data_IF_171124838894
#
_entry.id   IF_171124838894
#
_cell.length_a   1.000
_cell.length_b   1.000
_cell.length_c   1.000
_cell.angle_alpha   90.00
_cell.angle_beta   90.00
_cell.angle_gamma   90.00
#
_symmetry.space_group_name_H-M   'P 1'
#
loop_
_entity.id
_entity.type
_entity.pdbx_description
1 polymer ?
#
# COMPACT_ATOMS: atom_id res chain seq x y z
N UNK A 1 -66.74 9.59 -3.00
CA UNK A 1 -66.06 8.40 -2.04
C UNK A 1 -65.03 7.86 -2.48
N UNK A 2 -63.72 7.75 -1.35
CA UNK A 2 -63.13 6.69 -1.17
C UNK A 2 -62.82 5.80 -2.16
N UNK A 3 -61.28 5.62 -2.86
CA UNK A 3 -60.50 4.60 -3.57
C UNK A 3 -60.27 3.45 -2.42
N UNK A 4 -60.03 2.33 -2.70
CA UNK A 4 -58.93 1.17 -1.72
C UNK A 4 -58.60 0.54 -2.57
N UNK A 5 -57.53 0.48 -3.14
CA UNK A 5 -56.60 -0.26 -3.98
C UNK A 5 -55.99 -1.65 -3.17
N UNK A 6 -55.29 -2.86 -3.67
CA UNK A 6 -54.84 -3.66 -3.64
C UNK A 6 -53.76 -3.79 -2.39
N UNK A 7 -53.69 -4.28 -1.38
CA UNK A 7 -52.81 -5.00 -0.13
C UNK A 7 -51.76 -6.08 -0.69
N UNK A 8 -50.74 -6.33 -1.10
CA UNK A 8 -50.08 -7.40 -1.26
C UNK A 8 -48.93 -7.05 0.08
N UNK A 9 -49.17 -8.60 0.50
CA UNK A 9 -48.01 -9.29 2.11
C UNK A 9 -46.67 -9.05 1.72
N UNK A 10 -46.16 -8.68 2.84
CA UNK A 10 -44.44 -8.47 2.73
C UNK A 10 -43.99 -9.36 2.89
N UNK A 11 -42.95 -9.64 3.20
CA UNK A 11 -42.22 -11.19 4.05
C UNK A 11 -41.10 -11.06 5.01
N UNK A 12 -40.69 -11.29 5.71
CA UNK A 12 -39.58 -11.09 6.85
C UNK A 12 -38.43 -11.65 5.95
N UNK A 13 -37.46 -10.38 5.66
CA UNK A 13 -35.84 -11.18 4.61
C UNK A 13 -35.61 -9.78 4.61
N UNK A 14 -34.35 -9.48 5.74
CA UNK A 14 -33.43 -8.73 5.10
C UNK A 14 -33.81 -7.74 3.67
N UNK A 15 -33.85 -6.78 4.05
CA UNK A 15 -34.29 -5.44 3.35
C UNK A 15 -33.04 -5.84 2.21
N UNK A 16 -33.39 -5.46 1.01
CA UNK A 16 -32.12 -5.24 -0.22
C UNK A 16 -31.16 -4.22 0.26
N UNK A 17 -32.16 -3.24 0.61
CA UNK A 17 -31.33 -1.67 0.81
C UNK A 17 -30.27 -1.75 2.07
N UNK A 18 -30.20 -2.61 3.12
CA UNK A 18 -29.23 -3.34 4.03
C UNK A 18 -28.38 -3.48 3.55
N UNK A 19 -28.32 -4.37 3.00
CA UNK A 19 -27.49 -5.43 2.58
C UNK A 19 -26.57 -4.55 1.47
N UNK A 20 -26.84 -3.47 0.64
CA UNK A 20 -26.17 -2.64 0.09
C UNK A 20 -25.38 -1.63 0.14
N UNK A 21 -25.86 -0.81 1.84
CA UNK A 21 -25.01 -0.49 2.51
C UNK A 21 -24.32 -0.69 3.60
N UNK A 22 -24.75 -1.94 3.90
CA UNK A 22 -23.10 -2.31 4.37
C UNK A 22 -21.83 -2.91 3.71
N UNK A 23 -22.11 -3.33 2.61
CA UNK A 23 -21.20 -3.50 1.21
C UNK A 23 -20.62 -2.46 0.79
N UNK A 24 -21.14 -1.25 0.84
CA UNK A 24 -20.86 -0.14 0.15
C UNK A 24 -20.16 0.70 1.25
N UNK A 25 -20.44 0.52 2.71
CA UNK A 25 -19.20 0.97 3.35
C UNK A 25 -18.27 0.63 3.77
N UNK A 26 -18.26 -1.11 3.58
CA UNK A 26 -17.04 -2.13 4.15
C UNK A 26 -16.33 -1.72 2.53
N UNK A 27 -16.34 -1.52 1.45
CA UNK A 27 -15.34 -1.52 0.03
C UNK A 27 -14.93 0.05 0.18
N UNK A 28 -15.59 1.02 0.79
CA UNK A 28 -15.16 2.48 1.33
C UNK A 28 -13.74 2.93 2.34
N UNK A 29 -14.07 1.84 2.95
CA UNK A 29 -13.10 1.91 4.20
C UNK A 29 -11.68 1.02 3.86
N UNK A 30 -12.02 -0.46 3.29
CA UNK A 30 -10.59 -1.13 2.98
C UNK A 30 -10.11 -0.92 1.88
N UNK A 31 -10.85 -0.37 0.85
CA UNK A 31 -9.97 0.46 -0.62
C UNK A 31 -9.30 1.66 -0.32
N UNK A 32 -9.53 2.32 0.93
CA UNK A 32 -9.14 3.51 1.26
C UNK A 32 -7.76 3.05 1.82
N UNK A 33 -7.60 2.65 2.62
CA UNK A 33 -6.60 2.48 4.05
C UNK A 33 -5.78 1.74 3.40
N UNK A 34 -5.93 0.22 2.87
CA UNK A 34 -4.73 -0.79 2.61
C UNK A 34 -3.87 -0.66 1.56
N UNK A 35 -4.86 0.30 0.82
CA UNK A 35 -4.13 0.56 -0.83
C UNK A 35 -2.95 1.31 -0.73
N UNK A 36 -2.99 2.44 0.01
CA UNK A 36 -2.24 3.43 0.21
C UNK A 36 -1.13 3.50 0.72
N UNK A 37 -0.75 2.50 2.05
CA UNK A 37 0.09 2.38 3.15
C UNK A 37 1.11 1.24 2.52
N UNK A 38 0.61 -0.31 2.24
CA UNK A 38 1.43 -1.41 2.17
C UNK A 38 2.28 -1.23 1.00
N UNK A 39 2.00 -0.86 -0.27
CA UNK A 39 3.51 -0.64 -1.05
C UNK A 39 4.14 -0.14 -1.19
N UNK A 40 3.92 0.85 -1.14
CA UNK A 40 4.86 1.96 -0.46
C UNK A 40 6.53 1.58 0.64
N UNK A 41 5.47 1.03 1.36
CA UNK A 41 6.63 0.48 2.45
C UNK A 41 7.30 -0.66 2.06
N UNK A 42 6.54 -1.69 1.32
CA UNK A 42 6.80 -3.06 1.08
C UNK A 42 8.11 -2.56 -0.08
N UNK A 43 8.04 -2.21 -1.50
CA UNK A 43 9.21 -1.56 -2.29
C UNK A 43 10.21 -0.68 -1.64
N UNK A 44 9.67 0.19 -0.29
CA UNK A 44 10.98 0.99 0.40
C UNK A 44 11.73 -0.26 0.64
N UNK A 45 11.08 -1.26 1.86
CA UNK A 45 11.98 -1.78 2.72
C UNK A 45 12.61 -3.23 1.61
N UNK A 46 12.34 -3.02 0.76
CA UNK A 46 13.09 -4.22 -0.29
C UNK A 46 14.58 -3.62 -0.77
N UNK A 47 14.15 -2.53 -1.32
CA UNK A 47 15.20 -1.48 -2.33
C UNK A 47 16.16 -1.04 -0.99
N UNK A 48 15.93 -1.08 0.27
CA UNK A 48 17.03 -1.12 1.69
C UNK A 48 17.72 -2.16 1.21
N UNK A 49 17.24 -3.21 1.47
CA UNK A 49 17.70 -4.56 2.62
C UNK A 49 18.47 -5.09 0.61
N UNK A 50 17.91 -5.20 -0.50
CA UNK A 50 18.50 -5.30 -1.56
C UNK A 50 19.75 -4.47 -2.07
N UNK A 51 19.38 -3.32 -1.52
CA UNK A 51 20.28 -2.17 -2.11
C UNK A 51 21.42 -2.17 -0.86
N UNK A 52 21.86 -2.51 0.28
CA UNK A 52 22.30 -3.24 0.86
C UNK A 52 23.60 -4.29 1.07
N UNK A 53 22.58 -5.22 0.31
CA UNK A 53 23.13 -6.63 -0.10
C UNK A 53 24.10 -5.86 -1.09
N UNK A 54 23.81 -5.59 -2.13
CA UNK A 54 24.11 -5.15 -3.63
C UNK A 54 25.52 -3.93 -3.45
N UNK A 55 25.04 -3.01 -2.09
CA UNK A 55 26.35 -2.65 -1.96
C UNK A 55 27.24 -3.32 -1.06
N UNK A 56 27.25 -4.33 -0.19
CA UNK A 56 28.16 -4.65 0.64
C UNK A 56 28.73 -6.04 -0.70
N UNK A 57 28.34 -6.47 -1.79
CA UNK A 57 28.77 -7.23 -2.64
C UNK A 57 29.68 -6.12 -3.51
N UNK A 58 29.02 -4.94 -3.62
CA UNK A 58 30.22 -3.98 -4.49
C UNK A 58 31.40 -3.92 -3.74
N UNK A 59 31.37 -3.72 -2.24
CA UNK A 59 32.51 -3.02 -1.52
C UNK A 59 33.53 -4.43 -1.14
N UNK A 60 32.85 -5.54 -1.31
CA UNK A 60 33.73 -6.60 -1.26
C UNK A 60 33.98 -7.13 -2.19
N UNK A 61 33.60 -6.79 -3.24
CA UNK A 61 33.76 -7.02 -4.73
C UNK A 61 35.45 -6.61 -4.82
N UNK A 62 36.62 -7.92 -5.05
CA UNK A 62 38.14 -8.18 -4.50
C UNK A 62 38.64 -7.21 -5.27
N UNK A 63 39.88 -6.55 -5.47
CA UNK A 63 40.41 -5.74 -6.51
C UNK A 63 40.66 -6.25 -8.02
N UNK A 64 40.47 -7.60 -8.24
CA UNK A 64 40.81 -8.70 -9.52
C UNK A 64 39.75 -8.18 -10.27
N UNK A 65 38.40 -7.22 -9.75
CA UNK A 65 37.10 -7.63 -10.59
C UNK A 65 37.28 -6.13 -11.45
N UNK A 66 37.58 -5.04 -10.11
CA UNK A 66 37.95 -3.46 -10.41
C UNK A 66 39.22 -3.27 -11.65
N UNK A 67 39.87 -3.93 -11.41
CA UNK A 67 41.07 -3.82 -12.89
C UNK A 67 40.35 -4.02 -14.21
N UNK A 68 39.45 -4.94 -14.11
CA UNK A 68 38.25 -5.44 -15.44
C UNK A 68 37.75 -4.36 -15.99
N UNK A 69 37.01 -2.95 -15.07
CA UNK A 69 35.81 -2.60 -15.53
C UNK A 69 35.88 -0.84 -15.36
N UNK A 70 37.19 -0.21 -15.79
CA UNK A 70 37.65 0.97 -15.62
C UNK A 70 37.42 1.49 -14.50
N UNK A 71 38.03 1.12 -13.55
CA UNK A 71 37.47 1.95 -11.77
C UNK A 71 36.54 2.08 -11.61
N UNK A 72 35.01 2.13 -12.32
CA UNK A 72 33.60 2.34 -11.73
C UNK A 72 33.00 0.67 -11.33
N UNK A 73 32.57 0.55 -10.06
CA UNK A 73 32.07 -0.41 -9.17
C UNK A 73 30.15 -0.33 -9.65
N UNK A 74 29.96 -0.86 -10.96
CA UNK A 74 28.72 -0.96 -10.95
C UNK A 74 27.49 -1.33 -9.93
N UNK A 75 28.02 -2.36 -8.90
CA UNK A 75 27.20 -2.94 -7.63
C UNK A 75 27.06 -1.82 -6.79
N UNK A 76 28.32 -1.64 -6.40
CA UNK A 76 28.41 -0.38 -5.36
C UNK A 76 27.48 0.93 -5.84
N UNK A 77 27.45 1.22 -7.09
CA UNK A 77 27.02 2.49 -7.61
C UNK A 77 25.26 1.94 -7.39
N UNK A 78 24.86 0.84 -8.01
CA UNK A 78 23.81 0.71 -8.04
C UNK A 78 22.73 0.06 -6.61
N UNK A 79 23.72 0.00 -5.55
CA UNK A 79 23.11 -0.61 -4.56
C UNK A 79 23.54 1.01 -3.66
N UNK A 80 23.99 1.36 -3.94
CA UNK A 80 23.82 3.26 -2.85
C UNK A 80 22.67 3.44 -3.50
N UNK A 81 22.40 3.69 -4.99
CA UNK A 81 21.14 3.99 -5.79
C UNK A 81 20.12 3.40 -5.14
N UNK A 82 19.94 2.03 -5.07
CA UNK A 82 18.97 1.61 -4.57
C UNK A 82 18.68 2.31 -2.18
N UNK A 83 19.69 2.40 -2.70
CA UNK A 83 19.47 2.35 -0.78
C UNK A 83 19.09 4.40 -0.77
N UNK A 84 19.32 4.92 -1.78
CA UNK A 84 19.07 6.37 -1.64
C UNK A 84 17.36 6.25 -2.04
N UNK A 85 16.99 5.38 -2.99
CA UNK A 85 15.64 5.46 -3.28
C UNK A 85 15.05 4.86 -1.98
N UNK A 86 15.40 3.73 -1.52
CA UNK A 86 14.92 3.50 0.05
C UNK A 86 14.36 3.96 0.76
N UNK A 87 15.50 4.42 1.00
CA UNK A 87 15.35 5.84 2.22
C UNK A 87 14.53 6.75 1.87
N UNK A 88 14.45 7.29 0.69
CA UNK A 88 13.57 8.37 0.21
C UNK A 88 12.01 7.52 0.25
N UNK A 89 11.81 6.08 -0.25
CA UNK A 89 10.30 5.93 -0.01
C UNK A 89 10.23 5.72 1.81
N UNK A 90 11.50 5.01 2.42
CA UNK A 90 10.68 5.44 3.84
C UNK A 90 10.76 6.51 4.35
N UNK A 91 11.39 7.77 4.07
CA UNK A 91 11.08 9.15 4.65
C UNK A 91 10.14 9.72 4.60
N UNK A 92 9.23 9.82 3.13
CA UNK A 92 8.48 9.84 2.77
C UNK A 92 6.90 9.26 3.35
N UNK A 93 7.26 8.48 4.09
CA UNK A 93 6.14 7.77 4.84
C UNK A 93 6.65 8.89 5.97
N UNK A 94 6.70 9.41 6.33
CA UNK A 94 6.91 10.24 7.53
C UNK A 94 6.40 11.56 7.49
N UNK A 95 6.49 11.99 5.69
CA UNK A 95 6.23 13.31 5.32
C UNK A 95 4.36 13.24 5.03
N UNK A 96 3.99 11.89 4.70
CA UNK A 96 2.69 12.11 4.94
C UNK A 96 2.19 10.54 5.52
N UNK A 97 1.72 11.37 6.72
CA UNK A 97 0.85 9.53 7.55
C UNK A 97 -0.14 9.54 7.17
N UNK A 98 -0.36 8.25 7.64
CA UNK A 98 -1.69 7.58 7.18
C UNK A 98 -2.99 7.85 8.18
N UNK A 99 -3.83 8.18 7.58
CA UNK A 99 -4.93 8.77 8.48
C UNK A 99 -5.02 7.67 9.08
N UNK A 100 -5.51 8.14 10.51
CA UNK A 100 -5.91 6.28 11.24
C UNK A 100 -7.33 6.32 10.28
N UNK A 101 -7.85 4.78 10.33
CA UNK A 101 -8.81 4.53 9.13
C UNK A 101 -10.36 4.91 10.50
N UNK A 102 -11.16 5.86 10.18
CA UNK A 102 -11.94 5.95 10.59
C UNK A 102 -13.25 4.98 10.53
N UNK A 103 -13.59 4.80 12.18
CA UNK A 103 -14.83 3.07 12.23
C UNK A 103 -16.09 3.90 12.05
N UNK A 104 -16.97 2.93 11.30
CA UNK A 104 -18.39 2.62 11.10
C UNK A 104 -19.10 4.11 12.15
N UNK A 105 -19.63 4.90 11.66
CA UNK A 105 -20.50 6.11 11.68
C UNK A 105 -21.58 5.07 11.41
N UNK A 106 -22.15 4.51 12.78
CA UNK A 106 -23.85 4.01 12.65
C UNK A 106 -24.72 5.30 12.39
N UNK A 107 -25.39 5.48 10.94
CA UNK A 107 -26.18 6.52 10.65
C UNK A 107 -27.60 5.85 11.29
N UNK A 108 -28.05 6.33 11.48
CA UNK A 108 -29.90 6.59 12.51
C UNK A 108 -30.55 5.83 11.53
#
# INVERSE_FOLDING_TARGET
>A
MNEHSDRHPERPGYSEEDVQREVTELEGKSATAARIFDLRRIIGGLFVVYGIIVTITGITDSQAAIDKAEGVNINLWTGIGMLLLGIFFLGWLKLRPTPPAVPPQDTE
#
